data_IF_305291221744
#
_entry.id   IF_305291221744
#
_cell.length_a   1.000
_cell.length_b   1.000
_cell.length_c   1.000
_cell.angle_alpha   90.00
_cell.angle_beta   90.00
_cell.angle_gamma   90.00
#
_symmetry.space_group_name_H-M   'P 1'
#
loop_
_entity.id
_entity.type
_entity.pdbx_description
1 polymer ?
#
# COMPACT_ATOMS: atom_id res chain seq x y z
N UNK A 1 -5.31 7.13 11.20
CA UNK A 1 -5.94 7.32 9.47
C UNK A 1 -6.83 6.43 9.05
N UNK A 2 -7.39 7.01 8.12
CA UNK A 2 -8.56 6.00 7.65
C UNK A 2 -8.16 5.67 6.43
N UNK A 3 -8.50 4.37 6.24
CA UNK A 3 -8.56 3.35 5.23
C UNK A 3 -8.63 3.84 3.51
N UNK A 4 -9.67 5.06 3.63
CA UNK A 4 -9.77 5.91 2.68
C UNK A 4 -9.18 6.84 1.74
N UNK A 5 -7.83 7.35 3.09
CA UNK A 5 -7.23 8.39 2.89
C UNK A 5 -5.66 7.53 2.10
N UNK A 6 -5.59 6.71 2.99
CA UNK A 6 -4.42 5.78 2.13
C UNK A 6 -4.92 5.07 0.83
N UNK A 7 -6.33 4.70 0.82
CA UNK A 7 -6.31 4.23 -0.72
C UNK A 7 -6.16 5.34 -2.14
N UNK A 8 -6.97 6.56 -1.40
CA UNK A 8 -6.38 7.23 -2.25
C UNK A 8 -4.96 7.85 -3.17
N UNK A 9 -3.80 7.94 -1.66
CA UNK A 9 -2.83 8.11 -2.02
C UNK A 9 -2.49 7.11 -2.74
N UNK A 10 -2.34 5.36 -2.45
CA UNK A 10 -2.19 4.60 -3.46
C UNK A 10 -2.75 4.95 -4.89
N UNK A 11 -3.63 4.68 -4.80
CA UNK A 11 -4.33 5.06 -6.66
C UNK A 11 -3.95 6.33 -7.44
N UNK A 12 -3.26 7.43 -6.75
CA UNK A 12 -2.74 8.62 -6.83
C UNK A 12 -0.92 8.17 -7.76
N UNK A 13 -0.87 7.11 -6.48
CA UNK A 13 0.56 7.06 -6.63
C UNK A 13 1.01 5.97 -7.97
N UNK A 14 0.32 5.03 -8.19
CA UNK A 14 0.06 3.99 -9.33
C UNK A 14 -0.80 4.71 -11.04
N UNK A 15 -1.09 5.67 -10.83
CA UNK A 15 -1.69 6.83 -11.86
C UNK A 15 -2.86 5.60 -12.28
N UNK A 16 -4.09 5.50 -11.46
CA UNK A 16 -4.75 4.41 -11.92
C UNK A 16 -6.46 5.31 -11.21
N UNK A 17 -7.38 5.41 -11.88
CA UNK A 17 -8.74 6.02 -11.10
C UNK A 17 -9.12 5.39 -10.30
N UNK A 18 -9.82 5.40 -9.53
CA UNK A 18 -9.89 5.27 -7.92
C UNK A 18 -11.22 4.21 -8.05
N UNK A 19 -11.11 2.92 -7.82
CA UNK A 19 -12.01 1.68 -7.63
C UNK A 19 -12.24 1.40 -6.70
N UNK A 20 -13.22 1.16 -6.32
CA UNK A 20 -13.86 0.34 -4.97
C UNK A 20 -13.13 -0.50 -4.49
N UNK A 21 -12.46 -0.85 -3.78
CA UNK A 21 -11.15 -1.71 -3.14
C UNK A 21 -11.73 -1.96 -1.44
N UNK A 22 -10.99 -3.30 -1.09
CA UNK A 22 -11.48 -3.37 0.01
C UNK A 22 -9.93 -3.93 0.39
N UNK A 23 -9.85 -4.14 2.56
CA UNK A 23 -8.60 -4.57 2.99
C UNK A 23 -8.20 -6.13 2.35
N UNK A 24 -8.93 -6.97 1.48
CA UNK A 24 -8.65 -8.14 1.09
C UNK A 24 -8.26 -7.88 -0.44
N UNK A 25 -8.35 -6.61 -0.75
CA UNK A 25 -7.97 -6.39 -2.70
C UNK A 25 -6.27 -6.78 -3.15
N UNK A 26 -6.19 -8.09 -3.89
CA UNK A 26 -5.09 -7.98 -4.20
C UNK A 26 -4.53 -6.80 -5.18
N UNK A 27 -3.11 -5.90 -4.81
CA UNK A 27 -1.81 -5.03 -5.71
C UNK A 27 -2.20 -5.64 -7.03
N UNK A 28 -1.75 -6.88 -7.25
CA UNK A 28 -0.94 -7.58 -8.01
C UNK A 28 -2.27 -8.30 -9.14
N UNK A 29 -2.93 -8.68 -8.78
CA UNK A 29 -4.57 -9.50 -9.19
C UNK A 29 -5.52 -8.70 -9.69
N UNK A 30 -6.47 -7.72 -8.81
CA UNK A 30 -6.58 -6.75 -9.05
C UNK A 30 -6.31 -5.42 -9.40
N UNK A 31 -5.62 -4.50 -9.18
CA UNK A 31 -5.03 -3.54 -9.67
C UNK A 31 -3.64 -3.34 -10.76
N UNK A 32 -3.52 -5.05 -11.27
CA UNK A 32 -2.73 -4.88 -12.13
C UNK A 32 -1.50 -4.48 -11.91
N UNK A 33 -1.07 -4.00 -10.36
CA UNK A 33 0.15 -3.50 -10.05
C UNK A 33 1.53 -4.69 -10.49
N UNK A 34 2.50 -3.96 -10.99
CA UNK A 34 3.91 -4.87 -11.42
C UNK A 34 5.25 -4.68 -10.04
N UNK A 35 5.81 -5.34 -10.43
CA UNK A 35 6.82 -5.41 -9.24
C UNK A 35 7.26 -4.30 -8.92
N UNK A 36 7.60 -3.57 -10.50
CA UNK A 36 8.65 -1.80 -10.25
C UNK A 36 7.52 -1.24 -9.91
N UNK A 37 5.80 -1.10 -9.81
CA UNK A 37 5.24 -0.40 -9.52
C UNK A 37 5.00 -0.64 -8.41
N UNK A 38 4.97 -1.78 -7.70
CA UNK A 38 4.95 -2.23 -5.99
C UNK A 38 6.22 -1.15 -5.59
N UNK A 39 7.81 -1.06 -5.63
CA UNK A 39 8.91 -0.37 -5.44
C UNK A 39 8.18 0.74 -5.46
N UNK A 40 8.38 1.48 -6.57
CA UNK A 40 7.44 2.88 -6.59
C UNK A 40 6.82 3.31 -5.15
N UNK A 41 5.83 2.22 -5.32
CA UNK A 41 4.23 2.38 -4.73
C UNK A 41 4.49 2.87 -3.36
N UNK A 42 5.45 1.75 -2.32
CA UNK A 42 6.45 1.68 -1.20
C UNK A 42 6.75 2.90 -0.99
N UNK A 43 8.12 3.03 -1.92
CA UNK A 43 9.07 4.06 -1.67
C UNK A 43 8.66 5.47 -1.80
N UNK A 44 6.80 5.57 -2.25
CA UNK A 44 6.25 6.88 -2.30
C UNK A 44 5.30 7.11 -0.76
N UNK A 45 4.86 6.00 -0.54
CA UNK A 45 3.90 6.02 0.21
C UNK A 45 5.05 5.91 1.97
N UNK A 46 6.24 5.53 1.86
CA UNK A 46 6.81 5.70 3.10
C UNK A 46 7.62 7.22 3.06
N UNK A 47 7.63 7.86 1.89
CA UNK A 47 7.43 9.26 2.13
C UNK A 47 6.54 10.23 2.11
N UNK A 48 5.26 9.68 1.51
CA UNK A 48 4.10 10.68 1.93
C UNK A 48 3.73 10.38 3.40
N UNK A 49 3.83 9.43 4.06
CA UNK A 49 3.40 9.18 5.49
C UNK A 49 3.96 9.44 6.42
N UNK A 50 5.71 9.33 5.87
CA UNK A 50 6.52 9.88 6.80
C UNK A 50 6.88 8.15 7.99
N UNK A 51 6.84 6.76 7.32
CA UNK A 51 7.22 5.83 7.59
C UNK A 51 8.54 5.32 6.98
N UNK A 52 9.51 4.62 7.59
CA UNK A 52 10.57 4.16 7.53
C UNK A 52 10.47 2.97 6.69
N UNK A 53 11.48 3.15 4.87
CA UNK A 53 11.13 2.45 4.34
C UNK A 53 11.18 0.56 4.73
N UNK A 54 11.94 0.68 5.69
CA UNK A 54 12.35 -0.55 6.29
C UNK A 54 10.79 -1.31 6.45
N UNK A 55 10.27 -0.75 7.33
CA UNK A 55 8.90 -1.21 7.34
C UNK A 55 8.23 -2.54 6.49
N UNK A 56 8.36 -2.00 5.39
CA UNK A 56 7.66 -2.06 4.02
C UNK A 56 8.68 -3.63 3.50
N UNK A 57 9.51 -3.71 4.18
CA UNK A 57 11.01 -4.57 3.48
C UNK A 57 10.79 -5.75 4.76
N UNK A 58 10.34 -5.51 5.88
CA UNK A 58 10.46 -6.75 7.48
C UNK A 58 9.05 -7.18 7.73
N UNK A 59 8.08 -6.35 6.46
CA UNK A 59 6.79 -7.23 6.62
C UNK A 59 6.47 -7.50 4.79
N UNK A 60 7.11 -7.33 4.12
CA UNK A 60 6.87 -7.96 2.55
C UNK A 60 6.07 -8.64 2.46
N UNK A 61 5.60 -9.58 3.29
CA UNK A 61 4.34 -10.57 3.03
C UNK A 61 3.10 -9.82 3.35
N UNK A 62 2.94 -8.46 3.57
CA UNK A 62 1.31 -7.83 4.37
C UNK A 62 1.07 -7.25 2.47
N UNK A 63 2.46 -6.39 2.05
CA UNK A 63 2.34 -5.54 0.71
C UNK A 63 1.32 -6.11 -0.37
N UNK A 64 1.24 -7.48 -0.27
CA UNK A 64 0.32 -7.84 -1.58
C UNK A 64 -1.13 -7.24 -1.73
N UNK A 65 -1.81 -7.02 -0.51
CA UNK A 65 -2.86 -6.65 -0.56
C UNK A 65 -3.06 -4.65 0.25
N UNK A 66 -3.95 -4.40 -0.28
CA UNK A 66 -4.41 -2.79 -0.06
C UNK A 66 -4.85 -2.70 1.96
N UNK A 67 -5.02 -4.01 2.47
CA UNK A 67 -5.31 -4.02 3.79
C UNK A 67 -3.64 -4.42 4.46
N UNK A 68 -2.64 -4.89 4.12
CA UNK A 68 -2.03 -5.06 4.57
C UNK A 68 -0.81 -3.99 4.31
N UNK A 69 -0.80 -3.29 3.47
CA UNK A 69 -0.44 -1.73 3.35
C UNK A 69 -1.00 -0.72 4.36
N UNK A 70 -2.40 -0.96 4.22
CA UNK A 70 -2.80 -0.08 5.23
C UNK A 70 -2.36 -0.62 6.79
N UNK A 71 -2.11 -1.68 7.24
CA UNK A 71 -1.10 -2.19 8.62
C UNK A 71 -0.39 -1.36 8.62
N UNK A 72 0.50 -2.03 7.66
CA UNK A 72 2.64 -0.97 8.02
C UNK A 72 2.07 0.37 7.88
N UNK A 73 1.31 1.18 7.29
CA UNK A 73 1.28 2.76 7.46
C UNK A 73 0.86 3.11 8.66
N UNK A 74 -0.22 2.29 9.32
CA UNK A 74 -0.72 2.68 10.40
C UNK A 74 -0.28 1.76 11.26
N UNK A 75 0.95 1.32 11.76
CA UNK A 75 1.41 0.42 12.43
C UNK A 75 0.41 -0.44 13.36
N UNK A 76 -0.71 -1.41 12.79
CA UNK A 76 -1.65 -2.18 13.45
C UNK A 76 -1.23 -3.43 12.77
N UNK A 77 0.31 -3.72 12.58
CA UNK A 77 0.72 -4.76 12.14
C UNK A 77 1.10 -5.47 13.27
N UNK A 78 0.56 -6.88 14.13
CA UNK A 78 0.88 -7.71 14.88
C UNK A 78 2.06 -8.15 14.91
N UNK A 79 3.08 -7.36 15.98
CA UNK A 79 4.04 -8.10 15.78
C UNK A 79 4.27 -9.81 16.73
#
# INVERSE_FOLDING_TARGET
>A
MEFNAITKSIFEIIDMEPIPVNKTTSLKEELDVDSLQMVNLMTRLAETFDVPFARFIEHADLIDTMGGIYQIITGEVKS
#
